data_IF_333484490506
#
_entry.id   IF_333484490506
#
_cell.length_a   1.000
_cell.length_b   1.000
_cell.length_c   1.000
_cell.angle_alpha   90.00
_cell.angle_beta   90.00
_cell.angle_gamma   90.00
#
_symmetry.space_group_name_H-M   'P 1'
#
loop_
_entity.id
_entity.type
_entity.pdbx_description
1 polymer ?
#
# COMPACT_ATOMS: atom_id res chain seq x y z
N UNK A 1 -21.47 9.95 7.75
CA UNK A 1 -20.11 9.25 8.13
C UNK A 1 -20.09 8.76 8.98
N UNK A 2 -20.05 7.20 8.29
CA UNK A 2 -19.86 6.21 9.52
C UNK A 2 -18.35 6.19 9.40
N UNK A 3 -18.24 6.42 11.22
CA UNK A 3 -16.86 6.24 11.68
C UNK A 3 -16.21 4.98 12.28
N UNK A 4 -17.02 4.44 12.57
CA UNK A 4 -16.69 3.00 12.88
C UNK A 4 -15.39 2.54 12.94
N UNK A 5 -14.56 2.50 11.34
CA UNK A 5 -12.78 2.39 11.46
C UNK A 5 -12.25 3.16 12.09
N UNK A 6 -12.53 4.26 12.07
CA UNK A 6 -11.68 5.13 12.91
C UNK A 6 -11.85 4.85 14.73
N UNK A 7 -13.03 4.58 14.26
CA UNK A 7 -13.04 4.76 16.31
C UNK A 7 -12.53 3.21 16.73
N UNK A 8 -12.81 2.02 15.85
CA UNK A 8 -11.63 0.65 16.20
C UNK A 8 -10.19 0.81 16.45
N UNK A 9 -9.40 1.68 15.38
CA UNK A 9 -8.41 1.83 15.80
C UNK A 9 -8.10 2.49 16.93
N UNK A 10 -8.90 3.48 17.72
CA UNK A 10 -8.61 4.19 18.86
C UNK A 10 -8.64 3.07 20.04
N UNK A 11 -9.82 2.35 19.92
CA UNK A 11 -10.30 1.25 20.91
C UNK A 11 -8.58 0.06 21.15
N UNK A 12 -8.45 -0.06 20.04
CA UNK A 12 -7.24 -1.43 19.62
C UNK A 12 -6.10 -1.13 19.66
N UNK A 13 -5.56 0.30 19.04
CA UNK A 13 -4.50 1.13 19.29
C UNK A 13 -3.23 0.14 18.34
N UNK A 14 -3.72 -0.23 17.25
CA UNK A 14 -3.31 -1.58 16.78
C UNK A 14 -1.88 -1.20 16.12
N UNK A 15 -0.96 -1.61 16.21
CA UNK A 15 0.88 -1.60 15.92
C UNK A 15 1.06 -2.01 14.50
N UNK A 16 1.25 -1.28 13.46
CA UNK A 16 1.91 -0.91 12.07
C UNK A 16 3.35 -0.74 11.86
N UNK A 17 3.92 -2.29 11.47
CA UNK A 17 5.41 -1.70 11.68
C UNK A 17 5.21 -1.64 9.76
N UNK A 18 5.97 -0.85 9.61
CA UNK A 18 6.74 -0.07 8.28
C UNK A 18 7.99 -0.04 7.85
N UNK A 19 8.59 -0.67 7.23
CA UNK A 19 9.41 -0.44 5.80
C UNK A 19 9.25 0.67 5.36
N UNK A 20 9.16 1.67 5.52
CA UNK A 20 9.45 3.08 5.04
C UNK A 20 10.96 3.58 4.14
N UNK A 21 10.30 4.17 2.97
CA UNK A 21 11.62 4.73 2.59
C UNK A 21 12.31 5.67 3.40
N UNK A 22 13.43 6.16 3.58
CA UNK A 22 14.12 7.23 4.13
C UNK A 22 13.48 8.85 3.82
N UNK A 23 12.57 9.06 2.68
CA UNK A 23 11.50 10.64 2.93
C UNK A 23 10.81 10.81 3.68
N UNK A 24 10.09 9.82 3.70
CA UNK A 24 8.61 10.02 4.44
C UNK A 24 8.62 9.43 6.14
N UNK A 25 9.63 8.65 6.63
CA UNK A 25 8.96 8.20 7.96
C UNK A 25 8.70 8.92 9.10
N UNK A 26 8.84 10.36 9.09
CA UNK A 26 8.54 10.87 9.99
C UNK A 26 6.75 12.25 9.64
N UNK A 27 6.74 11.34 8.42
CA UNK A 27 5.47 12.26 8.27
C UNK A 27 4.18 10.86 8.51
N UNK A 28 4.90 9.71 7.73
CA UNK A 28 4.09 8.22 7.99
C UNK A 28 3.97 7.92 9.55
N UNK A 29 4.93 7.79 10.60
CA UNK A 29 4.81 7.76 11.99
C UNK A 29 3.83 8.69 12.56
N UNK A 30 3.58 10.17 12.43
CA UNK A 30 2.78 11.11 12.95
C UNK A 30 1.45 11.04 12.77
N UNK A 31 1.34 10.82 11.80
CA UNK A 31 0.22 10.46 10.77
C UNK A 31 -0.68 9.07 11.27
N UNK A 32 0.22 8.29 10.92
CA UNK A 32 -0.49 6.86 12.14
C UNK A 32 -1.01 7.43 13.50
N UNK A 33 -0.13 7.56 14.54
CA UNK A 33 -0.08 8.30 15.67
C UNK A 33 -1.23 8.92 16.06
N UNK A 34 -1.58 10.41 14.82
CA UNK A 34 -2.75 11.06 15.06
C UNK A 34 -3.74 10.46 14.61
N UNK A 35 -3.97 9.22 13.96
CA UNK A 35 -5.66 8.63 13.90
C UNK A 35 -5.70 7.51 14.71
N UNK A 36 -4.70 7.59 16.07
CA UNK A 36 -4.79 6.48 17.23
C UNK A 36 -4.13 5.16 16.89
N UNK A 37 -3.46 4.78 16.04
CA UNK A 37 -2.38 3.80 15.67
C UNK A 37 -0.77 4.05 15.84
N UNK A 38 -0.48 2.62 16.67
CA UNK A 38 1.27 2.44 17.06
C UNK A 38 1.98 2.54 15.78
N UNK A 39 2.91 3.24 15.56
CA UNK A 39 3.78 3.12 13.92
C UNK A 39 5.60 2.58 14.75
N UNK A 40 5.53 1.62 14.22
CA UNK A 40 6.74 1.23 14.21
C UNK A 40 7.67 1.36 12.65
N UNK A 41 8.97 1.52 13.03
CA UNK A 41 9.57 1.62 11.94
C UNK A 41 10.98 1.15 12.10
N UNK A 42 11.22 0.66 11.63
CA UNK A 42 12.79 -0.58 11.13
C UNK A 42 13.07 -1.10 10.59
N UNK A 43 14.35 -1.19 10.18
CA UNK A 43 15.17 -1.65 9.08
C UNK A 43 16.17 -2.51 9.63
N UNK A 44 16.10 -3.23 10.40
CA UNK A 44 17.02 -4.46 10.91
C UNK A 44 16.33 -5.81 10.72
N UNK A 45 17.08 -6.64 9.68
CA UNK A 45 16.80 -7.96 9.74
C UNK A 45 16.51 -8.68 10.93
N UNK A 46 17.46 -9.08 11.99
CA UNK A 46 17.57 -9.33 12.58
C UNK A 46 16.26 -9.20 13.74
N UNK A 47 15.47 -8.11 14.29
CA UNK A 47 13.98 -7.50 14.94
C UNK A 47 12.95 -8.17 14.03
N UNK A 48 13.43 -7.99 13.02
CA UNK A 48 12.05 -7.89 11.85
C UNK A 48 10.69 -9.10 12.17
N UNK A 49 11.11 -10.23 12.45
CA UNK A 49 10.19 -11.35 12.89
C UNK A 49 9.83 -10.80 14.15
N UNK A 50 10.59 -10.62 15.35
CA UNK A 50 10.02 -10.05 16.43
C UNK A 50 8.90 -9.02 16.27
N UNK A 51 9.23 -7.73 15.37
CA UNK A 51 8.50 -6.68 15.96
C UNK A 51 7.06 -7.25 14.59
N UNK A 52 6.88 -7.97 14.04
CA UNK A 52 5.86 -8.75 13.02
C UNK A 52 5.02 -9.46 13.97
N UNK A 53 5.55 -10.41 14.94
CA UNK A 53 5.14 -11.00 16.49
C UNK A 53 3.97 -10.04 16.35
N UNK A 54 4.94 -8.26 17.43
CA UNK A 54 4.31 -7.48 18.03
C UNK A 54 3.30 -6.58 16.77
N UNK A 55 3.29 -6.66 15.66
CA UNK A 55 2.41 -6.25 14.64
C UNK A 55 1.05 -6.65 14.51
N UNK A 56 0.36 -5.33 14.47
CA UNK A 56 -0.95 -5.96 13.55
C UNK A 56 -0.99 -5.61 12.70
N UNK A 57 -0.24 -5.09 11.48
CA UNK A 57 -0.33 -5.33 10.27
C UNK A 57 1.05 -4.56 9.83
N UNK A 58 1.64 -4.99 8.51
CA UNK A 58 2.83 -4.56 8.11
C UNK A 58 2.77 -3.65 6.69
N UNK A 59 3.41 -2.70 6.39
CA UNK A 59 3.26 -2.14 5.31
C UNK A 59 4.81 -2.37 4.56
N UNK A 60 4.92 -2.18 3.51
CA UNK A 60 6.30 -2.29 2.79
C UNK A 60 6.27 -1.44 1.63
N UNK A 61 7.10 -0.27 1.63
CA UNK A 61 6.94 0.83 0.53
C UNK A 61 8.52 0.74 0.03
N UNK A 62 8.56 0.67 -1.22
CA UNK A 62 9.29 0.08 -1.84
C UNK A 62 9.89 1.81 -2.77
N UNK A 63 9.50 2.93 -2.30
CA UNK A 63 9.87 4.28 -2.62
C UNK A 63 11.52 4.18 -2.11
N UNK A 64 12.59 4.91 -2.55
CA UNK A 64 13.87 5.03 -2.44
C UNK A 64 14.57 3.81 -1.56
N UNK A 65 14.11 2.38 -2.12
CA UNK A 65 14.73 1.38 -1.83
C UNK A 65 16.65 0.94 -1.85
N UNK A 66 17.05 0.75 -1.26
CA UNK A 66 18.39 0.68 -1.40
C UNK A 66 18.71 -1.07 -1.31
N UNK A 67 20.22 -1.71 -2.27
CA UNK A 67 20.14 -3.16 -1.89
C UNK A 67 20.55 -4.21 -0.53
N UNK A 68 20.59 -2.73 0.73
CA UNK A 68 21.04 -3.52 1.59
C UNK A 68 20.20 -4.02 2.51
N UNK A 69 19.21 -3.71 2.28
CA UNK A 69 17.41 -3.48 3.08
C UNK A 69 16.76 -4.60 2.61
N UNK A 70 17.15 -5.19 1.43
CA UNK A 70 16.15 -6.48 0.69
C UNK A 70 16.21 -7.66 1.93
N UNK A 71 17.13 -7.77 2.84
CA UNK A 71 17.27 -8.99 3.01
C UNK A 71 15.71 -9.16 4.34
N UNK A 72 15.62 -7.62 4.87
CA UNK A 72 14.68 -7.09 5.96
C UNK A 72 13.38 -7.13 4.91
N UNK A 73 12.98 -6.75 3.93
CA UNK A 73 12.21 -6.39 3.20
C UNK A 73 11.38 -8.32 3.43
N UNK A 74 12.60 -9.20 2.60
CA UNK A 74 11.94 -10.22 2.37
C UNK A 74 11.84 -10.58 3.84
N UNK A 75 12.01 -10.96 4.82
CA UNK A 75 11.97 -11.21 6.48
C UNK A 75 10.94 -10.66 6.97
N UNK A 76 10.99 -9.48 6.82
CA UNK A 76 9.12 -9.04 6.87
C UNK A 76 8.04 -9.20 6.13
N UNK A 77 8.45 -9.80 4.94
CA UNK A 77 7.05 -10.20 4.07
C UNK A 77 7.04 -11.75 4.22
N UNK A 78 7.79 -12.47 4.81
CA UNK A 78 7.93 -13.78 4.99
C UNK A 78 7.38 -13.95 6.60
N UNK A 79 7.56 -13.30 7.41
CA UNK A 79 6.89 -13.35 8.87
C UNK A 79 5.21 -13.13 8.53
N UNK A 80 5.74 -11.62 7.86
CA UNK A 80 3.84 -11.04 7.92
C UNK A 80 3.13 -12.34 7.52
N UNK A 81 3.15 -13.19 6.00
CA UNK A 81 2.73 -14.23 5.21
C UNK A 81 2.34 -15.41 6.37
N UNK A 82 3.55 -16.07 7.00
CA UNK A 82 3.51 -17.11 8.44
C UNK A 82 2.86 -16.45 9.31
N UNK A 83 2.49 -15.67 9.83
CA UNK A 83 1.67 -15.18 10.78
C UNK A 83 0.64 -14.43 10.76
N UNK A 84 0.23 -14.32 9.35
CA UNK A 84 -0.73 -13.99 8.65
C UNK A 84 -1.63 -12.19 8.90
N UNK A 85 -0.70 -12.12 9.18
CA UNK A 85 -0.39 -10.19 9.48
C UNK A 85 -1.11 -9.69 7.85
N UNK A 86 -2.19 -8.77 8.08
CA UNK A 86 -2.52 -7.91 6.83
C UNK A 86 -1.05 -7.02 6.42
N UNK A 87 -0.56 -7.54 4.91
CA UNK A 87 -0.05 -7.21 4.57
C UNK A 87 0.38 -5.98 3.30
N UNK A 88 0.79 -4.98 3.27
CA UNK A 88 0.79 -3.51 2.48
C UNK A 88 1.68 -3.58 1.23
N UNK A 89 1.84 -3.38 0.22
CA UNK A 89 2.37 -2.93 -0.58
C UNK A 89 2.36 -1.71 -0.72
N UNK A 90 3.53 -0.54 -1.41
CA UNK A 90 3.78 0.22 -1.87
C UNK A 90 4.65 0.24 -2.63
N UNK A 91 4.59 0.19 -4.38
CA UNK A 91 5.02 -0.11 -5.32
C UNK A 91 5.70 1.03 -6.12
N UNK A 92 5.80 2.16 -5.10
CA UNK A 92 6.38 3.65 -5.61
C UNK A 92 7.58 3.42 -6.59
N UNK A 93 7.08 4.11 -7.54
CA UNK A 93 7.66 3.83 -8.83
C UNK A 93 8.15 2.81 -9.90
N UNK A 94 7.38 2.05 -9.89
CA UNK A 94 7.66 0.25 -10.42
C UNK A 94 7.74 0.45 -11.59
N UNK A 95 7.00 1.63 -12.40
CA UNK A 95 7.23 1.43 -13.87
C UNK A 95 8.53 2.35 -14.52
N UNK A 96 9.27 2.97 -13.31
CA UNK A 96 10.18 3.94 -13.54
C UNK A 96 11.72 3.79 -14.05
N UNK A 97 12.03 1.98 -13.69
CA UNK A 97 12.97 1.76 -14.19
C UNK A 97 12.81 0.28 -14.26
N UNK A 98 13.34 -0.28 -14.68
CA UNK A 98 13.54 -2.09 -14.93
C UNK A 98 13.98 -2.68 -13.59
N UNK A 99 14.72 -2.04 -13.08
CA UNK A 99 15.39 -2.76 -11.83
C UNK A 99 14.54 -2.67 -10.47
N UNK A 100 13.40 -1.37 -10.59
CA UNK A 100 12.34 -1.33 -9.63
C UNK A 100 11.05 -2.02 -10.00
N UNK A 101 11.04 -2.30 -11.20
CA UNK A 101 9.86 -3.63 -12.06
C UNK A 101 10.57 -4.72 -11.20
N UNK A 102 11.43 -5.30 -11.61
CA UNK A 102 11.79 -6.80 -11.04
C UNK A 102 11.80 -7.05 -9.44
N UNK A 103 12.17 -5.60 -8.89
CA UNK A 103 12.09 -6.13 -6.98
C UNK A 103 10.41 -6.21 -7.27
N UNK A 104 9.95 -5.20 -7.69
CA UNK A 104 7.94 -5.54 -7.31
C UNK A 104 7.61 -7.00 -7.66
N UNK A 105 8.17 -7.10 -8.32
CA UNK A 105 7.65 -8.64 -9.35
C UNK A 105 8.07 -9.92 -8.14
N UNK A 106 9.56 -9.52 -8.06
CA UNK A 106 9.97 -10.71 -6.80
C UNK A 106 9.12 -11.20 -5.59
N UNK A 107 8.65 -9.64 -5.51
CA UNK A 107 8.10 -9.90 -3.85
C UNK A 107 6.73 -10.38 -4.19
N UNK A 108 6.25 -10.03 -5.28
CA UNK A 108 4.53 -10.31 -5.42
C UNK A 108 5.04 -12.07 -6.20
N UNK A 109 5.80 -12.69 -6.53
CA UNK A 109 5.78 -13.69 -6.79
C UNK A 109 5.98 -14.64 -5.99
N UNK A 110 6.31 -14.24 -4.41
CA UNK A 110 7.06 -14.59 -3.67
C UNK A 110 6.21 -15.19 -2.07
N UNK A 111 5.29 -13.82 -1.91
CA UNK A 111 4.75 -13.23 -0.97
C UNK A 111 3.28 -12.89 -1.57
N UNK A 112 2.08 -13.43 -0.21
CA UNK A 112 0.83 -12.38 -0.39
C UNK A 112 0.67 -11.27 -0.20
N UNK A 113 0.14 -10.30 -0.98
CA UNK A 113 -0.18 -8.70 -0.20
C UNK A 113 -1.86 -8.95 0.04
N UNK A 114 -2.45 -8.23 0.78
CA UNK A 114 -3.72 -8.15 1.16
C UNK A 114 -4.14 -7.04 0.27
N UNK A 115 -3.47 -5.98 0.19
CA UNK A 115 -3.41 -4.67 -0.46
C UNK A 115 -1.79 -4.06 -1.01
N UNK A 116 -2.22 -3.62 -2.30
CA UNK A 116 -1.66 -3.59 -3.31
C UNK A 116 -1.62 -1.60 -3.40
N UNK A 117 -1.43 -0.71 -2.96
CA UNK A 117 -2.01 0.81 -3.32
C UNK A 117 -0.58 1.64 -3.58
N UNK A 118 -1.22 2.47 -4.95
CA UNK A 118 -0.17 3.13 -5.70
C UNK A 118 -1.56 4.21 -6.79
N UNK A 119 -0.34 4.90 -7.13
CA UNK A 119 -1.08 5.43 -8.19
C UNK A 119 -1.61 4.60 -9.19
N UNK A 120 -2.33 4.97 -10.67
CA UNK A 120 -3.24 4.23 -11.40
C UNK A 120 -2.02 3.82 -12.69
N UNK A 121 -0.77 4.51 -12.93
CA UNK A 121 -0.25 4.34 -13.71
C UNK A 121 1.16 2.80 -13.14
N UNK A 122 1.39 3.31 -11.77
CA UNK A 122 2.15 2.27 -11.19
C UNK A 122 0.91 0.58 -10.84
N UNK A 123 -0.30 1.24 -10.80
CA UNK A 123 -0.74 0.06 -10.83
C UNK A 123 -1.11 -1.13 -11.98
N UNK A 124 -1.29 -0.05 -13.22
CA UNK A 124 -1.85 -0.56 -14.55
C UNK A 124 -0.01 -1.30 -15.19
N UNK A 125 1.44 -0.91 -14.38
CA UNK A 125 2.30 -2.02 -14.55
C UNK A 125 2.19 -2.93 -13.98
N UNK A 126 1.93 -2.72 -12.87
CA UNK A 126 1.47 -4.37 -11.96
C UNK A 126 0.26 -5.34 -12.57
N UNK A 127 -0.35 -4.56 -13.22
CA UNK A 127 -1.53 -5.70 -13.98
C UNK A 127 -0.85 -5.82 -15.45
N UNK A 128 0.17 -5.50 -16.16
CA UNK A 128 0.46 -6.09 -17.13
C UNK A 128 -0.26 -5.12 -18.47
N UNK A 129 -0.87 -4.12 -18.45
CA UNK A 129 -1.70 -2.98 -19.12
C UNK A 129 -0.48 -1.23 -19.60
N UNK A 130 -0.61 -1.90 -20.70
CA UNK A 130 0.10 -0.38 -21.19
C UNK A 130 -0.51 0.75 -21.03
N UNK A 131 -0.30 1.64 -20.00
CA UNK A 131 -0.62 2.86 -19.93
C UNK A 131 -0.31 4.08 -20.91
N UNK A 132 1.01 3.56 -21.47
CA UNK A 132 1.64 4.96 -21.94
C UNK A 132 0.86 4.82 -23.27
N UNK A 133 0.63 3.82 -24.02
CA UNK A 133 0.24 3.93 -25.27
C UNK A 133 -1.40 4.55 -25.68
N UNK A 134 -2.24 5.38 -24.20
CA UNK A 134 -3.63 5.01 -24.14
C UNK A 134 -3.49 6.90 -23.81
N UNK A 135 -2.53 7.29 -23.91
CA UNK A 135 -2.54 8.87 -24.11
C UNK A 135 -2.72 9.90 -22.57
N UNK A 136 -2.53 10.30 -22.13
CA UNK A 136 -2.20 11.49 -21.18
C UNK A 136 -3.25 12.75 -21.54
N UNK A 137 -3.79 12.85 -22.63
CA UNK A 137 -5.10 13.64 -23.09
C UNK A 137 -6.64 13.48 -22.34
N UNK A 138 -6.79 13.72 -21.22
CA UNK A 138 -7.50 14.72 -20.65
C UNK A 138 -9.16 13.78 -20.90
N UNK A 139 -9.78 13.36 -19.73
CA UNK A 139 -10.83 13.43 -19.52
C UNK A 139 -12.02 11.86 -19.85
N UNK A 140 -12.53 11.58 -18.90
CA UNK A 140 -13.54 10.29 -18.95
C UNK A 140 -13.47 8.83 -19.27
N UNK A 141 -11.89 8.53 -18.77
CA UNK A 141 -11.63 7.48 -18.87
C UNK A 141 -11.82 5.90 -17.98
N UNK A 142 -12.94 6.55 -16.86
CA UNK A 142 -13.44 5.82 -15.89
C UNK A 142 -13.31 4.49 -15.99
N UNK A 143 -13.67 3.73 -17.08
CA UNK A 143 -13.64 2.81 -17.92
C UNK A 143 -12.42 1.67 -17.57
N UNK A 144 -11.63 2.76 -18.02
CA UNK A 144 -9.81 2.10 -18.33
C UNK A 144 -9.33 2.28 -16.78
N UNK A 145 -9.72 2.84 -15.46
CA UNK A 145 -9.31 3.04 -14.36
C UNK A 145 -9.57 1.47 -13.57
N UNK A 146 -10.97 1.40 -13.86
CA UNK A 146 -11.96 0.04 -13.49
C UNK A 146 -11.38 -0.95 -13.83
N UNK A 147 -10.92 -0.90 -14.96
CA UNK A 147 -10.29 -2.24 -15.95
C UNK A 147 -8.82 -2.38 -14.69
N UNK A 148 -8.19 -1.20 -14.67
CA UNK A 148 -6.83 -1.65 -14.19
C UNK A 148 -7.05 -2.03 -12.70
N UNK A 149 -7.82 -1.59 -12.20
CA UNK A 149 -7.54 -2.13 -10.70
C UNK A 149 -8.55 -3.11 -10.43
N UNK A 150 -9.22 -3.57 -11.21
CA UNK A 150 -9.69 -5.13 -10.94
C UNK A 150 -8.75 -5.88 -11.55
N UNK A 151 -8.02 -5.80 -12.74
CA UNK A 151 -7.35 -6.61 -13.43
C UNK A 151 -6.28 -6.78 -12.58
N UNK A 152 -5.73 -6.25 -12.01
CA UNK A 152 -4.51 -5.77 -11.20
C UNK A 152 -4.80 -6.67 -9.18
N UNK A 153 -6.24 -6.56 -8.81
CA UNK A 153 -6.68 -7.08 -7.93
C UNK A 153 -6.94 -8.51 -8.46
N UNK A 154 -7.39 -8.89 -9.20
CA UNK A 154 -7.47 -10.52 -9.67
C UNK A 154 -6.26 -11.23 -9.81
N UNK A 155 -5.00 -10.90 -10.80
CA UNK A 155 -3.64 -11.16 -10.94
C UNK A 155 -3.28 -11.56 -9.39
N UNK A 156 -3.22 -10.46 -8.56
CA UNK A 156 -2.76 -10.61 -7.10
C UNK A 156 -3.49 -11.35 -6.68
N UNK A 157 -4.79 -11.54 -6.27
CA UNK A 157 -5.75 -11.95 -5.41
C UNK A 157 -5.66 -11.20 -4.22
N UNK A 158 -6.21 -9.87 -4.46
CA UNK A 158 -5.68 -9.34 -3.36
C UNK A 158 -6.92 -7.86 -3.33
N UNK A 159 -7.06 -7.11 -2.35
CA UNK A 159 -7.61 -5.62 -2.79
C UNK A 159 -6.55 -4.47 -3.19
N UNK A 160 -6.46 -3.80 -4.25
CA UNK A 160 -6.01 -2.68 -4.88
C UNK A 160 -6.68 -1.30 -4.74
N UNK A 161 -5.74 -0.49 -4.41
CA UNK A 161 -6.32 1.20 -4.19
C UNK A 161 -5.53 1.89 -5.00
N UNK A 162 -6.09 1.93 -6.23
CA UNK A 162 -5.41 3.33 -7.53
C UNK A 162 -5.73 4.63 -6.79
N UNK A 163 -5.13 5.39 -6.39
CA UNK A 163 -5.32 6.86 -5.57
C UNK A 163 -5.14 8.01 -6.63
N UNK A 164 -5.86 8.89 -6.82
CA UNK A 164 -5.48 10.04 -7.45
C UNK A 164 -6.58 11.35 -7.13
N UNK A 165 -7.23 11.83 -8.39
CA UNK A 165 -8.31 13.05 -8.01
C UNK A 165 -9.50 11.70 -7.85
N UNK A 166 -9.48 10.63 -8.56
CA UNK A 166 -10.55 9.62 -7.66
C UNK A 166 -10.18 8.80 -7.53
N UNK A 167 -10.04 7.81 -6.44
CA UNK A 167 -9.40 6.84 -5.62
C UNK A 167 -10.32 5.26 -6.31
N UNK A 168 -9.44 4.69 -6.90
CA UNK A 168 -10.17 3.64 -7.46
C UNK A 168 -10.10 2.70 -6.48
N UNK A 169 -10.81 2.00 -6.15
CA UNK A 169 -10.72 0.50 -4.74
C UNK A 169 -11.33 -1.08 -5.45
N UNK A 170 -10.78 -2.09 -5.88
CA UNK A 170 -11.00 -3.26 -6.14
C UNK A 170 -10.70 -4.43 -5.43
N UNK A 171 -11.39 -5.42 -4.93
CA UNK A 171 -10.93 -6.78 -4.62
C UNK A 171 -10.99 -7.44 -5.73
N UNK A 172 -10.92 -7.41 -7.20
CA UNK A 172 -10.90 -7.95 -8.35
C UNK A 172 -12.34 -8.66 -8.73
N UNK A 173 -13.29 -8.01 -8.19
CA UNK A 173 -15.08 -8.66 -8.20
C UNK A 173 -15.53 -7.33 -8.43
N UNK A 174 -15.52 -6.16 -8.12
CA UNK A 174 -16.51 -4.95 -7.73
C UNK A 174 -15.16 -3.54 -7.91
N UNK A 175 -15.73 -2.45 -8.02
CA UNK A 175 -14.24 -1.58 -7.71
C UNK A 175 -15.69 -0.44 -6.60
N UNK A 176 -15.13 0.43 -6.16
CA UNK A 176 -15.24 1.85 -5.68
C UNK A 176 -14.89 2.99 -5.56
N UNK A 177 -15.35 4.16 -5.83
CA UNK A 177 -14.88 5.12 -6.48
C UNK A 177 -14.86 6.46 -5.23
N UNK A 178 -13.91 7.15 -4.25
CA UNK A 178 -13.85 7.66 -3.66
C UNK A 178 -13.63 9.11 -4.53
N UNK A 179 -14.31 10.02 -4.36
CA UNK A 179 -14.03 11.74 -4.57
C UNK A 179 -13.59 12.49 -3.54
N UNK A 180 -13.54 12.25 -2.23
CA UNK A 180 -12.50 13.61 -1.61
C UNK A 180 -11.91 14.42 -2.22
N UNK A 181 -11.70 14.95 -3.52
CA UNK A 181 -10.65 15.24 -3.97
C UNK A 181 -9.83 16.86 -3.38
N UNK A 182 -8.60 16.94 -3.07
CA UNK A 182 -7.87 18.13 -2.76
C UNK A 182 -6.49 17.89 -3.00
N UNK A 183 -6.23 19.71 -3.53
CA UNK A 183 -4.62 18.87 -4.46
C UNK A 183 -3.43 19.29 -3.55
N UNK A 184 -4.07 19.50 -1.98
CA UNK A 184 -2.88 19.84 -1.10
C UNK A 184 -2.48 18.53 -0.31
N UNK A 185 -2.82 17.59 -1.30
CA UNK A 185 -2.27 16.43 -0.77
C UNK A 185 -0.99 15.97 -1.78
N UNK A 186 -1.30 16.37 -2.88
CA UNK A 186 -0.46 16.11 -4.33
C UNK A 186 1.33 17.02 -3.78
N UNK A 187 0.42 17.60 -2.85
CA UNK A 187 2.01 19.32 -2.39
C UNK A 187 2.80 18.57 -1.39
N UNK A 188 1.81 17.78 -1.05
CA UNK A 188 3.09 17.00 0.36
C UNK A 188 3.94 15.51 0.08
N UNK A 189 5.29 15.67 0.24
CA UNK A 189 5.37 14.74 -0.23
C UNK A 189 4.93 13.79 0.93
N UNK A 190 4.90 12.39 0.56
CA UNK A 190 4.73 11.44 1.61
C UNK A 190 3.13 10.93 1.98
N UNK A 191 2.38 11.94 1.20
CA UNK A 191 0.83 11.92 1.83
C UNK A 191 0.52 10.59 1.24
N UNK A 192 0.57 9.90 -0.25
CA UNK A 192 0.69 8.35 -0.73
C UNK A 192 1.09 7.42 0.31
N UNK A 193 2.28 7.69 0.99
CA UNK A 193 3.02 6.72 1.73
C UNK A 193 2.40 6.60 2.96
N UNK A 194 1.86 7.78 3.54
CA UNK A 194 1.22 7.57 4.64
C UNK A 194 -0.48 6.75 4.49
N UNK A 195 -0.37 7.08 3.14
CA UNK A 195 -1.93 6.41 2.61
C UNK A 195 -1.73 4.82 2.71
N UNK A 196 -0.70 4.57 2.28
CA UNK A 196 -0.79 2.69 2.67
C UNK A 196 -0.27 1.99 3.61
N UNK A 197 0.08 3.24 5.06
CA UNK A 197 0.14 2.69 6.18
C UNK A 197 -1.27 3.21 6.91
N UNK A 198 -1.95 3.82 7.08
CA UNK A 198 -2.94 3.92 6.86
C UNK A 198 -3.80 2.52 6.43
N UNK A 199 -4.07 2.81 5.27
CA UNK A 199 -4.69 1.07 4.93
C UNK A 199 -4.22 -0.09 5.85
N UNK A 200 -3.32 0.01 5.71
CA UNK A 200 -2.46 -1.24 7.22
C UNK A 200 -3.51 -1.05 8.64
N UNK A 201 -3.53 -0.04 9.24
CA UNK A 201 -3.46 0.53 10.17
C UNK A 201 -5.16 0.05 10.26
N UNK A 202 -6.33 0.13 8.87
CA UNK A 202 -7.60 -0.17 9.12
C UNK A 202 -7.50 -1.74 8.07
N UNK A 203 -6.86 -2.27 7.50
CA UNK A 203 -6.97 -3.85 7.53
C UNK A 203 -6.38 -4.48 9.27
N UNK A 204 -5.64 -3.81 10.00
CA UNK A 204 -6.05 -4.56 11.15
C UNK A 204 -6.76 -4.68 12.18
N UNK A 205 -8.53 -3.90 11.88
CA UNK A 205 -9.15 -3.51 12.68
C UNK A 205 -10.65 -4.11 12.00
N UNK A 206 -9.97 -3.93 10.68
CA UNK A 206 -11.39 -4.15 9.80
C UNK A 206 -11.92 -5.50 9.34
N UNK A 207 -13.48 -5.37 8.97
CA UNK A 207 -14.04 -7.12 8.78
C UNK A 207 -13.29 -7.75 7.82
N UNK A 208 -12.87 -7.10 6.88
CA UNK A 208 -11.97 -7.55 5.15
C UNK A 208 -11.09 -6.04 5.10
N UNK A 209 -10.14 -6.63 3.69
CA UNK A 209 -9.17 -5.13 3.52
C UNK A 209 -9.94 -4.32 2.49
N UNK A 210 -11.53 -4.89 2.26
CA UNK A 210 -11.70 -3.43 1.67
C UNK A 210 -12.94 -2.70 1.48
N UNK A 211 -13.42 -3.05 3.17
CA UNK A 211 -14.20 -2.52 3.68
C UNK A 211 -13.49 -1.55 5.25
#
# INVERSE_FOLDING_TARGET
>A
MDLQGIKRIWEVNPVVVNYANFVTPFLVANGLNAVGASPIMSEEESEAEELVRLASAVTINLGAVRREGWADIETLCQAANDQQKPLVLDPVAVGATQYRQQLNFRLLKKYQFDVIRGNLGEIAVLAGIDWQTRGIDAGNGDGDAHQVVKACAQKYHNVVIASGATDYISDGTRVVEIHNQTRLLAAVVGSGDLLSSLAAAFCAVGPNPLQ
#
